data_IF_147551063583
#
_entry.id   IF_147551063583
#
_cell.length_a   1.000
_cell.length_b   1.000
_cell.length_c   1.000
_cell.angle_alpha   90.00
_cell.angle_beta   90.00
_cell.angle_gamma   90.00
#
_symmetry.space_group_name_H-M   'P 1'
#
loop_
_entity.id
_entity.type
_entity.pdbx_description
1 polymer ?
#
# COMPACT_ATOMS: atom_id res chain seq x y z
N UNK A 1 18.55 4.79 24.87
CA UNK A 1 17.33 4.72 24.41
C UNK A 1 16.33 5.73 23.51
N UNK A 2 17.07 6.98 23.14
CA UNK A 2 16.66 7.62 22.09
C UNK A 2 17.12 7.31 20.85
N UNK A 3 18.21 6.95 20.51
CA UNK A 3 18.71 6.79 19.22
C UNK A 3 17.99 5.15 18.92
N UNK A 4 17.55 4.26 19.39
CA UNK A 4 16.68 3.01 19.31
C UNK A 4 15.16 3.15 18.84
N UNK A 5 14.39 4.41 19.46
CA UNK A 5 13.22 4.84 18.81
C UNK A 5 12.96 5.66 17.97
N UNK A 6 14.03 6.47 17.90
CA UNK A 6 13.94 7.33 16.44
C UNK A 6 14.59 6.30 15.14
N UNK A 7 14.82 4.93 15.25
CA UNK A 7 15.16 3.79 14.17
C UNK A 7 13.92 3.43 14.25
N UNK A 8 13.16 2.86 14.95
CA UNK A 8 12.40 1.92 15.27
C UNK A 8 10.83 3.11 14.45
N UNK A 9 11.02 3.85 15.24
CA UNK A 9 9.73 5.40 14.27
C UNK A 9 10.26 5.22 12.98
N UNK A 10 11.05 5.94 12.49
CA UNK A 10 11.57 5.68 10.60
C UNK A 10 11.43 3.73 10.13
N UNK A 11 11.07 3.24 10.11
CA UNK A 11 11.46 1.81 9.77
C UNK A 11 9.73 1.71 10.21
N UNK A 12 8.72 2.01 11.22
CA UNK A 12 7.38 1.85 11.40
C UNK A 12 6.16 3.22 10.25
N UNK A 13 7.21 4.23 9.87
CA UNK A 13 6.83 5.29 8.82
C UNK A 13 6.89 4.85 7.71
N UNK A 14 8.09 3.82 7.62
CA UNK A 14 7.94 3.04 6.31
C UNK A 14 7.40 2.88 5.68
N UNK A 15 7.12 1.47 6.79
CA UNK A 15 5.93 0.38 6.93
C UNK A 15 4.44 1.05 6.77
N UNK A 16 4.06 2.11 7.20
CA UNK A 16 2.96 2.82 6.54
C UNK A 16 3.21 3.59 5.51
N UNK A 17 3.69 4.25 5.50
CA UNK A 17 3.87 5.21 3.89
C UNK A 17 3.79 3.96 2.76
N UNK A 18 4.45 2.50 3.23
CA UNK A 18 4.43 1.32 1.86
C UNK A 18 2.60 0.90 2.01
N UNK A 19 2.64 0.79 3.41
CA UNK A 19 1.24 -0.24 2.80
C UNK A 19 0.06 1.28 2.63
N UNK A 20 -0.50 2.30 2.76
CA UNK A 20 -0.80 3.29 2.18
C UNK A 20 -0.80 3.54 0.96
N UNK A 21 0.36 3.58 0.58
CA UNK A 21 0.61 3.53 -0.57
C UNK A 21 0.34 2.75 -1.89
N UNK A 22 0.55 1.50 -1.77
CA UNK A 22 -0.09 0.16 -2.58
C UNK A 22 -1.74 0.59 -2.17
N UNK A 23 -2.09 0.66 -1.45
CA UNK A 23 -3.57 0.44 -1.55
C UNK A 23 -4.54 1.66 -1.48
N UNK A 24 -3.49 3.32 -2.03
CA UNK A 24 -3.72 4.25 -3.00
C UNK A 24 -4.09 3.86 -3.78
N UNK A 25 -2.95 3.43 -4.62
CA UNK A 25 -2.76 2.58 -5.64
C UNK A 25 -3.53 2.06 -6.68
N UNK A 26 -3.98 0.72 -5.63
CA UNK A 26 -4.78 -0.33 -5.90
C UNK A 26 -6.30 0.41 -5.78
N UNK A 27 -7.10 1.21 -5.20
CA UNK A 27 -8.05 2.26 -5.28
C UNK A 27 -8.04 3.03 -6.60
N UNK A 28 -7.30 3.89 -7.08
CA UNK A 28 -7.00 4.68 -7.82
C UNK A 28 -7.30 3.71 -9.18
N UNK A 29 -6.21 2.58 -9.21
CA UNK A 29 -6.85 1.67 -10.55
C UNK A 29 -8.00 1.61 -10.43
N UNK A 30 -8.66 0.41 -9.45
CA UNK A 30 -10.06 0.24 -9.76
C UNK A 30 -11.14 1.58 -10.18
N UNK A 31 -10.58 2.93 -9.89
CA UNK A 31 -11.29 3.64 -9.85
C UNK A 31 -11.35 4.27 -11.84
N UNK A 32 -10.31 3.65 -11.94
CA UNK A 32 -9.46 3.74 -13.41
C UNK A 32 -10.24 3.04 -14.08
N UNK A 33 -10.29 2.08 -14.00
CA UNK A 33 -11.14 0.82 -14.82
C UNK A 33 -12.84 0.87 -14.95
N UNK A 34 -13.28 1.30 -13.70
CA UNK A 34 -14.77 1.31 -13.17
C UNK A 34 -15.16 2.79 -14.56
N UNK A 35 -14.25 3.94 -14.14
CA UNK A 35 -14.60 4.96 -15.44
C UNK A 35 -14.50 4.58 -16.52
N UNK A 36 -13.87 4.12 -17.27
CA UNK A 36 -13.23 3.04 -18.62
C UNK A 36 -14.78 2.40 -18.67
N UNK A 37 -15.13 1.25 -18.04
CA UNK A 37 -16.36 0.61 -18.17
C UNK A 37 -17.28 1.59 -18.02
N UNK A 38 -18.03 2.45 -17.81
CA UNK A 38 -18.66 3.49 -17.79
C UNK A 38 -18.94 4.37 -18.67
N UNK A 39 -17.82 4.65 -19.18
CA UNK A 39 -17.24 5.09 -20.82
C UNK A 39 -17.91 3.86 -21.50
N UNK A 40 -17.72 2.91 -21.55
CA UNK A 40 -18.21 1.70 -22.76
C UNK A 40 -19.73 1.08 -22.56
N UNK A 41 -20.07 1.25 -21.13
CA UNK A 41 -21.29 0.59 -21.29
C UNK A 41 -22.27 1.69 -20.58
N UNK A 42 -22.17 2.21 -20.19
CA UNK A 42 -23.27 3.56 -19.59
C UNK A 42 -23.66 3.40 -18.48
N UNK A 43 -23.02 2.07 -17.53
CA UNK A 43 -23.36 1.61 -16.03
C UNK A 43 -22.05 1.58 -15.45
N UNK A 44 -22.56 2.55 -14.23
CA UNK A 44 -21.35 2.47 -13.17
C UNK A 44 -21.68 1.58 -12.19
N UNK A 45 -20.75 0.91 -11.51
CA UNK A 45 -21.37 -0.18 -10.71
C UNK A 45 -20.13 -0.72 -9.69
N UNK A 46 -19.52 0.35 -9.11
CA UNK A 46 -18.60 0.53 -8.00
C UNK A 46 -19.10 0.33 -6.99
N UNK A 47 -19.33 -0.98 -6.16
CA UNK A 47 -20.13 -1.22 -5.03
C UNK A 47 -19.65 -0.93 -3.63
N UNK A 48 -20.30 -0.61 -2.87
CA UNK A 48 -19.24 -0.50 -1.28
C UNK A 48 -18.55 -1.97 -1.05
N UNK A 49 -19.16 -2.88 -1.60
CA UNK A 49 -18.31 -4.68 -1.21
C UNK A 49 -17.41 -4.31 -1.75
N UNK A 50 -17.11 -4.19 -3.24
CA UNK A 50 -15.82 -4.06 -4.00
C UNK A 50 -15.01 -3.16 -3.60
N UNK A 51 -15.11 -1.73 -2.88
CA UNK A 51 -14.33 -0.97 -2.29
C UNK A 51 -13.78 -2.05 -1.63
N UNK A 52 -14.70 -2.65 -0.49
CA UNK A 52 -14.16 -3.17 0.76
C UNK A 52 -13.02 -4.08 0.17
N UNK A 53 -13.23 -4.67 -0.62
CA UNK A 53 -12.90 -5.78 -0.89
C UNK A 53 -11.31 -5.30 -1.67
N UNK A 54 -11.06 -4.54 -2.52
CA UNK A 54 -9.85 -4.01 -2.60
C UNK A 54 -9.24 -4.00 -1.90
N UNK A 55 -9.39 -2.68 -0.16
CA UNK A 55 -8.72 -2.20 0.51
C UNK A 55 -8.52 -3.34 1.31
N UNK A 56 -9.20 -4.81 1.23
CA UNK A 56 -8.56 -5.70 1.95
C UNK A 56 -7.52 -6.18 1.26
N UNK A 57 -7.26 -6.85 0.11
CA UNK A 57 -6.31 -6.66 -0.87
C UNK A 57 -5.08 -5.90 -0.83
N UNK A 58 -5.12 -4.75 -1.21
CA UNK A 58 -4.65 -3.18 -0.89
C UNK A 58 -3.30 -3.62 0.22
N UNK A 59 -4.37 -3.76 1.35
CA UNK A 59 -4.03 -3.91 2.74
C UNK A 59 -3.00 -5.13 3.11
N UNK A 60 -3.78 -6.16 2.00
CA UNK A 60 -2.91 -7.81 2.35
C UNK A 60 -1.37 -7.55 1.49
N UNK A 61 -1.55 -7.31 0.32
CA UNK A 61 -0.42 -6.64 -0.26
C UNK A 61 0.59 -5.94 0.28
N UNK A 62 0.10 -4.54 0.76
CA UNK A 62 0.79 -3.57 1.31
C UNK A 62 1.50 -4.03 2.61
N UNK A 63 1.31 -5.09 3.37
CA UNK A 63 1.86 -5.82 4.39
C UNK A 63 2.98 -6.53 4.48
N UNK A 64 2.50 -7.56 3.60
CA UNK A 64 3.76 -8.52 2.97
C UNK A 64 4.64 -7.33 1.92
N UNK A 65 4.51 -6.48 1.31
CA UNK A 65 5.49 -5.69 0.38
C UNK A 65 6.33 -4.85 1.84
N UNK A 66 5.67 -4.08 2.58
CA UNK A 66 6.03 -3.51 3.62
C UNK A 66 7.12 -4.34 4.82
N UNK A 67 6.55 -5.44 5.30
CA UNK A 67 7.37 -5.79 6.23
C UNK A 67 8.63 -6.70 4.81
N UNK A 68 8.41 -7.17 3.88
CA UNK A 68 9.78 -7.35 3.45
C UNK A 68 10.79 -5.95 2.73
N UNK A 69 10.17 -5.03 3.09
CA UNK A 69 10.91 -3.30 2.71
C UNK A 69 11.86 -3.36 4.19
N UNK A 70 10.82 -3.64 5.35
CA UNK A 70 11.73 -3.13 7.14
C UNK A 70 12.91 -4.45 7.23
N UNK A 71 12.53 -5.79 6.59
CA UNK A 71 13.37 -6.23 6.60
C UNK A 71 14.66 -6.59 5.95
N UNK A 72 14.52 -5.93 4.72
CA UNK A 72 15.86 -5.31 4.00
C UNK A 72 16.32 -4.47 4.25
N UNK A 73 15.52 -3.15 4.86
CA UNK A 73 16.07 -2.16 5.93
C UNK A 73 17.02 -2.69 7.18
N UNK A 74 16.61 -3.38 7.68
CA UNK A 74 17.14 -4.23 8.92
C UNK A 74 18.55 -5.06 8.58
N UNK A 75 18.37 -5.61 7.49
CA UNK A 75 19.59 -5.93 6.59
C UNK A 75 20.73 -5.43 6.38
N UNK A 76 20.17 -4.11 6.31
CA UNK A 76 21.28 -2.98 5.52
C UNK A 76 21.56 -3.39 4.18
N UNK A 77 20.58 -4.17 3.20
CA UNK A 77 20.66 -4.44 2.19
C UNK A 77 21.29 -3.04 1.26
N UNK A 78 22.46 -3.30 -0.03
CA UNK A 78 23.06 -1.86 -0.20
C UNK A 78 21.84 -1.25 -1.25
N UNK A 79 21.57 0.22 -1.31
CA UNK A 79 20.19 0.55 -1.73
C UNK A 79 19.62 1.15 -0.59
N UNK A 80 19.74 0.78 1.12
CA UNK A 80 18.61 1.26 2.21
C UNK A 80 19.58 1.55 3.02
N UNK A 81 20.71 2.27 2.57
CA UNK A 81 21.88 2.60 3.34
C UNK A 81 21.10 4.16 3.56
N UNK A 82 20.02 4.77 4.60
CA UNK A 82 19.79 6.37 4.28
C UNK A 82 20.22 6.58 5.99
#
# INVERSE_FOLDING_TARGET
MKYINEKILNLLILFIVCVMGITFTFLCIALSVDILVWILTGSFDLTKIEILKIIKIGCAIGSFTGTIFVIANLLKLNGFRG
#
